data_IF_257140605590
#
_entry.id   IF_257140605590
#
_cell.length_a   1.000
_cell.length_b   1.000
_cell.length_c   1.000
_cell.angle_alpha   90.00
_cell.angle_beta   90.00
_cell.angle_gamma   90.00
#
_symmetry.space_group_name_H-M   'P 1'
#
loop_
_entity.id
_entity.type
_entity.pdbx_description
1 polymer ?
#
# COMPACT_ATOMS: atom_id res chain seq x y z
N UNK A 1 -20.70 -0.85 13.84
CA UNK A 1 -19.68 -1.84 13.14
C UNK A 1 -18.40 -1.24 12.84
N UNK A 2 -18.00 -0.29 12.49
CA UNK A 2 -17.56 0.48 11.94
C UNK A 2 -15.92 1.46 12.00
N UNK A 3 -15.33 1.69 13.10
CA UNK A 3 -14.06 1.73 13.31
C UNK A 3 -13.20 0.31 12.92
N UNK A 4 -13.93 -0.61 13.84
CA UNK A 4 -13.03 -2.25 13.81
C UNK A 4 -12.96 -2.47 12.48
N UNK A 5 -13.96 -2.55 11.58
CA UNK A 5 -13.85 -3.13 10.02
C UNK A 5 -12.53 -2.75 9.40
N UNK A 6 -12.56 -0.73 9.44
CA UNK A 6 -11.74 -0.03 8.94
C UNK A 6 -10.16 -0.10 9.19
N UNK A 7 -10.34 -0.33 11.01
CA UNK A 7 -8.76 -0.60 11.48
C UNK A 7 -7.90 -2.26 10.66
N UNK A 8 -9.08 -3.17 10.96
CA UNK A 8 -8.77 -4.25 10.34
C UNK A 8 -8.48 -4.10 8.84
N UNK A 9 -9.26 -3.68 8.19
CA UNK A 9 -8.75 -3.23 6.48
C UNK A 9 -6.88 -2.47 6.52
N UNK A 10 -7.21 -1.32 7.47
CA UNK A 10 -5.58 -0.41 6.93
C UNK A 10 -4.49 -1.50 7.56
N UNK A 11 -4.86 -2.55 8.94
CA UNK A 11 -3.64 -3.17 9.84
C UNK A 11 -3.52 -4.58 8.35
N UNK A 12 -4.53 -5.41 7.59
CA UNK A 12 -4.73 -5.99 6.55
C UNK A 12 -3.87 -5.23 5.20
N UNK A 13 -3.92 -3.91 4.77
CA UNK A 13 -3.12 -3.36 3.94
C UNK A 13 -1.26 -3.15 4.30
N UNK A 14 -1.29 -3.40 6.11
CA UNK A 14 -0.04 -3.15 6.54
C UNK A 14 0.50 -4.51 6.06
N UNK A 15 -0.01 -5.56 6.21
CA UNK A 15 0.88 -6.93 5.95
C UNK A 15 1.06 -6.99 4.92
N UNK A 16 0.51 -7.09 3.75
CA UNK A 16 0.23 -7.44 2.72
C UNK A 16 1.69 -6.49 2.12
N UNK A 17 1.66 -4.89 2.26
CA UNK A 17 2.69 -4.46 1.89
C UNK A 17 4.36 -4.33 2.55
N UNK A 18 3.72 -5.21 3.83
CA UNK A 18 5.51 -5.72 4.49
C UNK A 18 6.02 -7.04 3.80
N UNK A 19 4.76 -8.17 3.21
CA UNK A 19 5.13 -9.36 2.99
C UNK A 19 6.16 -8.76 1.19
N UNK A 20 5.05 -8.43 0.60
CA UNK A 20 5.20 -7.63 -0.90
C UNK A 20 6.44 -7.10 -0.88
N UNK A 21 6.92 -6.12 0.16
CA UNK A 21 8.32 -5.68 0.13
C UNK A 21 9.19 -6.75 0.19
N UNK A 22 9.15 -7.75 1.40
CA UNK A 22 9.80 -9.05 1.82
C UNK A 22 10.16 -9.77 0.47
N UNK A 23 9.02 -10.07 -0.30
CA UNK A 23 9.14 -11.23 -0.85
C UNK A 23 9.67 -10.50 -2.39
N UNK A 24 9.58 -8.89 -2.67
CA UNK A 24 10.41 -8.02 -3.67
C UNK A 24 12.50 -8.27 -3.36
N UNK A 25 12.68 -8.15 -1.98
CA UNK A 25 14.05 -7.97 -1.55
C UNK A 25 14.73 -9.68 -1.91
N UNK A 26 13.80 -10.44 -1.54
CA UNK A 26 14.07 -11.88 -1.48
C UNK A 26 14.86 -12.28 -2.52
N UNK A 27 13.36 -11.78 -3.98
CA UNK A 27 14.04 -12.22 -5.61
C UNK A 27 14.92 -11.32 -6.10
N UNK A 28 14.93 -10.25 -5.64
CA UNK A 28 15.77 -9.04 -6.39
C UNK A 28 16.79 -8.45 -5.66
N UNK A 29 17.22 -8.73 -4.83
CA UNK A 29 18.29 -8.45 -3.65
C UNK A 29 18.22 -6.88 -3.91
N UNK A 30 19.67 -6.65 -4.25
CA UNK A 30 19.89 -4.84 -3.95
C UNK A 30 19.19 -3.77 -4.99
N UNK A 31 18.78 -4.50 -6.14
CA UNK A 31 17.89 -3.87 -6.88
C UNK A 31 16.43 -3.07 -6.27
N UNK A 32 15.63 -4.42 -5.19
CA UNK A 32 14.76 -4.14 -4.38
C UNK A 32 14.57 -3.25 -3.26
N UNK A 33 15.76 -2.97 -2.99
CA UNK A 33 16.18 -2.30 -1.82
C UNK A 33 15.36 -1.03 -1.63
N UNK A 34 15.19 0.11 -2.17
CA UNK A 34 14.07 0.84 -2.23
C UNK A 34 12.35 0.30 -1.76
N UNK A 35 11.90 -0.81 -3.09
CA UNK A 35 10.65 -1.53 -2.81
C UNK A 35 10.31 -1.79 -1.23
N UNK A 36 11.83 -2.79 -0.40
CA UNK A 36 11.71 -3.55 0.32
C UNK A 36 11.54 -2.22 1.56
N UNK A 37 12.36 -1.15 1.44
CA UNK A 37 11.96 0.24 2.74
C UNK A 37 10.38 0.48 2.57
N UNK A 38 9.96 0.59 1.79
CA UNK A 38 8.62 0.86 1.77
C UNK A 38 7.65 0.49 1.82
N UNK A 39 7.76 -1.22 1.58
CA UNK A 39 6.73 -1.79 2.25
C UNK A 39 7.36 -2.02 3.92
N UNK A 40 8.29 -2.11 4.38
CA UNK A 40 8.44 -1.67 5.83
C UNK A 40 7.86 -0.77 6.33
N UNK A 41 8.29 0.38 5.83
CA UNK A 41 7.43 2.01 6.31
C UNK A 41 5.98 1.87 6.06
N UNK A 42 5.03 1.34 5.05
CA UNK A 42 3.95 1.26 4.68
C UNK A 42 2.91 0.44 5.92
N UNK A 43 3.81 -1.28 6.40
CA UNK A 43 3.51 -1.89 6.68
C UNK A 43 3.77 -1.58 8.38
N UNK A 44 4.62 -0.99 8.50
CA UNK A 44 4.70 0.39 10.13
C UNK A 44 4.02 1.23 10.28
N UNK A 45 3.23 1.78 9.15
CA UNK A 45 2.56 2.75 9.26
C UNK A 45 0.95 2.18 9.27
N UNK A 46 0.55 1.31 8.51
CA UNK A 46 -0.47 0.11 8.30
C UNK A 46 -0.81 -0.01 9.81
N UNK A 47 0.16 -1.00 10.60
CA UNK A 47 0.04 -1.41 11.54
C UNK A 47 -0.40 -0.22 12.85
N UNK A 48 0.40 0.72 12.90
CA UNK A 48 0.28 1.80 13.72
C UNK A 48 -1.32 2.49 13.89
N UNK A 49 -1.94 2.86 12.46
CA UNK A 49 -3.22 3.69 11.95
C UNK A 49 -4.29 2.60 12.45
N UNK A 50 -3.99 1.34 11.75
CA UNK A 50 -4.96 -0.15 12.54
C UNK A 50 -5.23 0.12 13.93
N UNK A 51 -4.13 0.30 14.67
CA UNK A 51 -4.24 -0.11 15.90
C UNK A 51 -4.89 1.27 16.55
N UNK A 52 -4.84 2.09 16.54
CA UNK A 52 -5.15 3.24 16.66
C UNK A 52 -6.51 3.83 16.28
N UNK A 53 -6.89 3.37 15.36
CA UNK A 53 -8.49 3.14 14.82
C UNK A 53 -8.86 2.25 15.85
N UNK A 54 -8.91 1.23 15.96
CA UNK A 54 -9.12 0.09 17.04
C UNK A 54 -9.85 0.82 17.97
N UNK A 55 -8.19 2.09 18.62
CA UNK A 55 -8.46 2.60 20.16
C UNK A 55 -9.83 3.85 20.03
N UNK A 56 -10.53 3.60 18.64
CA UNK A 56 -11.52 4.99 18.38
C UNK A 56 -11.04 6.18 18.28
N UNK A 57 -9.84 6.37 17.90
CA UNK A 57 -9.05 7.93 17.91
C UNK A 57 -9.27 8.53 16.55
N UNK A 58 -9.81 9.48 16.55
CA UNK A 58 -10.46 10.25 14.90
C UNK A 58 -9.53 10.15 14.26
N UNK A 59 -8.18 11.13 14.74
CA UNK A 59 -7.39 11.18 14.23
C UNK A 59 -6.16 10.25 13.32
N UNK A 60 -6.43 9.33 13.75
CA UNK A 60 -6.09 7.89 12.61
C UNK A 60 -6.78 8.10 11.79
N UNK A 61 -8.12 7.86 11.88
CA UNK A 61 -8.68 7.89 10.67
C UNK A 61 -7.97 8.83 9.43
N UNK A 62 -7.95 9.96 9.68
CA UNK A 62 -7.44 11.30 8.89
C UNK A 62 -6.11 11.17 8.53
N UNK A 63 -5.23 10.46 9.33
CA UNK A 63 -4.01 9.95 8.94
C UNK A 63 -3.61 8.62 8.13
N UNK A 64 -5.44 7.51 8.51
CA UNK A 64 -5.20 6.68 7.38
C UNK A 64 -5.43 7.30 5.89
N UNK A 65 -5.90 7.91 5.84
CA UNK A 65 -6.62 8.50 4.28
C UNK A 65 -5.86 9.27 3.84
N UNK A 66 -5.01 10.62 4.71
CA UNK A 66 -3.80 10.96 4.00
C UNK A 66 -3.03 10.31 3.75
N UNK A 67 -2.31 9.57 4.65
CA UNK A 67 -1.32 8.41 3.98
C UNK A 67 -0.89 7.44 3.14
N UNK A 68 -3.24 7.22 2.91
CA UNK A 68 -3.49 6.36 1.93
C UNK A 68 -3.52 7.45 0.79
N UNK A 69 -3.60 8.32 0.64
CA UNK A 69 -3.67 9.09 -0.58
C UNK A 69 -1.98 8.95 -1.12
N UNK A 70 -1.03 9.87 0.00
CA UNK A 70 0.14 10.23 -0.76
C UNK A 70 0.91 8.67 -1.46
N UNK A 71 0.91 7.83 -0.59
CA UNK A 71 1.10 6.37 -0.93
C UNK A 71 0.45 6.19 -2.50
N UNK A 72 -0.53 6.42 -2.87
CA UNK A 72 -1.05 6.31 -4.36
C UNK A 72 -0.40 7.05 -5.05
N UNK A 73 0.21 8.47 -4.95
CA UNK A 73 1.04 9.26 -5.40
C UNK A 73 2.40 8.67 -5.91
N UNK A 74 2.83 8.44 -4.59
CA UNK A 74 4.40 7.83 -4.27
C UNK A 74 4.56 6.33 -5.54
N UNK A 75 3.50 5.22 -4.98
CA UNK A 75 3.78 3.99 -5.85
C UNK A 75 3.33 4.39 -7.49
N UNK A 76 2.04 4.95 -7.81
CA UNK A 76 2.20 5.47 -8.95
C UNK A 76 3.39 6.05 -9.62
N UNK A 77 3.87 7.04 -9.32
CA UNK A 77 5.25 7.26 -9.78
C UNK A 77 6.56 5.87 -10.16
N UNK A 78 6.41 5.29 -8.58
CA UNK A 78 7.00 4.44 -9.22
C UNK A 78 6.89 3.29 -9.72
N UNK A 79 5.51 2.83 -10.12
CA UNK A 79 4.70 2.21 -11.45
C UNK A 79 5.16 2.37 -12.68
N UNK A 80 4.66 4.28 -13.02
CA UNK A 80 5.25 4.52 -14.02
C UNK A 80 6.34 4.48 -14.60
N UNK A 81 7.61 5.35 -13.18
CA UNK A 81 8.83 4.67 -13.76
C UNK A 81 9.28 3.77 -13.85
N UNK A 82 8.66 2.52 -13.27
CA UNK A 82 9.22 1.41 -14.19
C UNK A 82 9.12 1.11 -15.32
N UNK A 83 7.80 1.13 -15.54
CA UNK A 83 7.08 1.24 -16.86
C UNK A 83 7.58 2.18 -17.94
N UNK A 84 8.06 3.03 -17.46
CA UNK A 84 9.43 4.24 -19.01
C UNK A 84 10.41 3.50 -18.82
N UNK A 85 11.10 2.32 -18.15
CA UNK A 85 12.29 2.05 -18.01
C UNK A 85 12.08 0.34 -19.38
N UNK A 86 10.86 0.30 -19.27
CA UNK A 86 10.46 -1.00 -19.83
C UNK A 86 10.06 -0.95 -21.56
N UNK A 87 10.91 0.02 -22.21
CA UNK A 87 10.34 0.19 -23.53
C UNK A 87 10.31 -1.26 -24.20
N UNK A 88 11.04 -1.96 -23.82
CA UNK A 88 11.45 -3.42 -24.89
C UNK A 88 10.37 -4.85 -24.64
N UNK A 89 9.46 -4.30 -23.21
CA UNK A 89 8.25 -5.64 -22.98
C UNK A 89 7.68 -5.93 -24.56
N UNK A 90 7.33 -5.13 -25.57
CA UNK A 90 6.32 -5.38 -26.42
C UNK A 90 6.97 -6.04 -27.39
N UNK A 91 8.89 -6.22 -27.89
CA UNK A 91 9.27 -6.85 -28.36
C UNK A 91 10.23 -7.40 -27.60
N UNK A 92 10.15 -8.86 -27.03
CA UNK A 92 10.98 -9.32 -26.26
C UNK A 92 12.04 -10.43 -27.21
N UNK A 93 13.12 -10.47 -27.09
CA UNK A 93 14.52 -11.14 -27.40
C UNK A 93 14.14 -12.22 -26.57
N UNK A 94 13.84 -13.47 -26.82
CA UNK A 94 13.19 -15.05 -25.95
C UNK A 94 14.77 -15.25 -25.22
N UNK A 95 15.88 -14.05 -24.86
CA UNK A 95 16.93 -14.42 -24.21
C UNK A 95 17.37 -14.11 -22.72
N UNK A 96 16.79 -12.62 -22.57
CA UNK A 96 17.12 -11.99 -21.51
C UNK A 96 16.42 -11.52 -19.94
N UNK A 97 18.02 -12.14 -19.31
CA UNK A 97 17.50 -12.16 -17.91
C UNK A 97 16.25 -12.17 -17.29
N UNK A 98 15.32 -12.67 -16.35
CA UNK A 98 14.11 -12.53 -15.96
C UNK A 98 14.15 -11.73 -14.14
N UNK A 99 14.89 -10.40 -13.85
CA UNK A 99 14.23 -10.20 -12.56
C UNK A 99 13.66 -9.12 -12.61
N UNK A 100 13.34 -8.45 -13.39
CA UNK A 100 12.83 -6.96 -13.32
C UNK A 100 11.50 -7.05 -13.45
N UNK A 101 10.42 -8.13 -14.16
CA UNK A 101 9.48 -8.38 -13.91
C UNK A 101 8.65 -8.57 -12.94
N UNK A 102 9.31 -8.87 -12.02
CA UNK A 102 8.91 -9.52 -10.47
C UNK A 102 8.43 -8.04 -9.67
N UNK A 103 9.47 -6.67 -10.05
CA UNK A 103 9.54 -5.49 -9.32
C UNK A 103 8.11 -5.06 -9.67
N UNK A 104 7.90 -5.05 -10.50
CA UNK A 104 6.79 -3.73 -11.57
C UNK A 104 5.86 -4.81 -11.23
N UNK A 105 5.68 -6.50 -10.89
CA UNK A 105 4.47 -6.65 -10.34
C UNK A 105 4.07 -6.66 -9.09
N UNK A 106 5.03 -6.78 -8.42
CA UNK A 106 5.36 -6.09 -6.48
C UNK A 106 4.38 -4.84 -6.38
N UNK A 107 5.18 -4.17 -7.22
CA UNK A 107 4.69 -2.30 -7.13
C UNK A 107 3.47 -2.12 -7.73
N UNK A 108 2.59 -2.69 -8.75
CA UNK A 108 1.57 -2.42 -9.38
C UNK A 108 0.50 -3.47 -8.46
N UNK A 109 1.03 -4.56 -7.33
CA UNK A 109 -0.20 -4.75 -6.35
C UNK A 109 0.14 -4.47 -5.32
N UNK A 110 0.93 -3.46 -4.87
CA UNK A 110 0.47 -2.95 -3.60
C UNK A 110 -0.19 -1.49 -4.08
N UNK A 111 0.45 -0.97 -5.49
CA UNK A 111 -0.26 0.27 -5.73
C UNK A 111 -2.18 -0.37 -5.81
N UNK A 112 -2.78 -1.52 -6.58
CA UNK A 112 -4.17 -1.62 -6.40
C UNK A 112 -4.37 -2.26 -5.17
N UNK A 113 -3.91 -2.88 -3.77
CA UNK A 113 -4.08 -2.81 -3.18
C UNK A 113 -3.89 -1.71 -1.79
N UNK A 114 -3.59 -0.54 -2.10
CA UNK A 114 -3.52 0.92 -1.53
C UNK A 114 -4.68 1.55 -2.14
N UNK A 115 -5.09 1.50 -3.71
CA UNK A 115 -5.83 2.21 -3.68
C UNK A 115 -7.77 1.52 -3.09
N UNK A 116 -7.44 0.36 -3.54
CA UNK A 116 -8.77 -0.64 -3.01
C UNK A 116 -8.81 -0.06 -1.27
N UNK A 117 -7.89 -0.06 -0.82
CA UNK A 117 -7.99 0.38 0.98
C UNK A 117 -8.24 1.93 1.11
N UNK A 118 -8.15 2.98 0.04
CA UNK A 118 -7.82 4.12 0.16
C UNK A 118 -9.95 4.18 -0.26
N UNK A 119 -10.49 3.87 -1.43
CA UNK A 119 -11.42 3.89 -1.97
C UNK A 119 -12.40 3.36 -1.34
N UNK A 120 -12.50 2.33 -0.50
CA UNK A 120 -12.85 1.30 1.00
C UNK A 120 -13.28 2.84 1.91
N UNK A 121 -11.93 3.31 2.35
CA UNK A 121 -12.24 4.16 3.38
C UNK A 121 -12.94 5.70 3.10
N UNK A 122 -12.77 5.89 1.82
CA UNK A 122 -13.70 7.54 1.49
C UNK A 122 -14.44 6.75 1.17
N UNK A 123 -15.55 6.00 0.60
CA UNK A 123 -16.45 5.47 1.06
C UNK A 123 -17.27 5.22 1.95
N UNK A 124 -16.53 4.83 3.24
CA UNK A 124 -16.83 4.52 4.46
C UNK A 124 -17.10 6.10 5.24
N UNK A 125 -16.65 6.96 4.11
CA UNK A 125 -15.61 8.16 5.64
C UNK A 125 -16.54 8.81 6.20
N UNK A 126 -17.64 8.82 5.28
CA UNK A 126 -18.94 9.60 6.23
C UNK A 126 -19.77 8.38 7.42
N UNK A 127 -19.79 7.30 7.28
CA UNK A 127 -20.38 6.46 8.18
C UNK A 127 -19.07 6.48 9.25
N UNK A 128 -18.28 6.39 9.24
CA UNK A 128 -16.80 6.18 10.10
C UNK A 128 -16.78 7.31 10.90
N UNK A 129 -16.95 8.40 10.40
CA UNK A 129 -16.94 9.84 11.05
C UNK A 129 -18.18 9.94 12.31
N UNK A 130 -19.24 9.30 11.36
CA UNK A 130 -20.45 9.92 12.52
C UNK A 130 -20.75 9.24 13.51
N UNK A 131 -19.89 7.65 13.44
CA UNK A 131 -19.73 6.47 14.48
C UNK A 131 -18.98 7.22 15.41
N UNK A 132 -17.94 7.97 15.07
CA UNK A 132 -16.77 8.41 15.97
C UNK A 132 -17.16 9.82 16.73
N UNK A 133 -18.91 10.33 16.15
CA UNK A 133 -19.27 11.27 17.22
C UNK A 133 -20.30 10.81 17.79
N UNK A 134 -20.80 9.84 17.93
CA UNK A 134 -21.62 9.17 18.58
C UNK A 134 -21.08 8.42 20.34
N UNK A 135 -19.55 8.39 19.91
CA UNK A 135 -19.12 7.88 20.98
C UNK A 135 -18.67 8.90 21.73
N UNK A 136 -19.05 10.38 21.61
CA UNK A 136 -18.79 11.59 22.92
C UNK A 136 -19.93 11.94 23.34
#
# INVERSE_FOLDING_TARGET
MTYKGASLLVLFWGIVSLISGAIAYYFMGSFAKSIAIQGLLIGFLGFSIGHFLNRGRKQAFILAVAGGVVFVFLLGHLTSAAFNQEQNLLFTDAFAPQPQNISLLVTSAMFTCTVLTLLLLVIFARSIYMSFRKDV
#
